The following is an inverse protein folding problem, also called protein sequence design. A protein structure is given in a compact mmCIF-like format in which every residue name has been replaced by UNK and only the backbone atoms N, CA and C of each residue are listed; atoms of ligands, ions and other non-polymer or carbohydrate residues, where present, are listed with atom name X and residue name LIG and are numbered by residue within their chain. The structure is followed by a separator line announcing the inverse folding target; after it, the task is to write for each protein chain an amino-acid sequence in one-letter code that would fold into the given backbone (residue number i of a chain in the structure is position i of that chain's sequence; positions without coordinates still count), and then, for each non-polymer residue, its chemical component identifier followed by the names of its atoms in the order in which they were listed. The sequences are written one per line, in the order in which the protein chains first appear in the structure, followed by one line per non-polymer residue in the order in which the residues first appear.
data_IF_634568153092
#
_entry.id   IF_634568153092
#
_cell.length_a   1.000
_cell.length_b   1.000
_cell.length_c   1.000
_cell.angle_alpha   90.00
_cell.angle_beta   90.00
_cell.angle_gamma   90.00
#
_symmetry.space_group_name_H-M   'P 1'
#
loop_
_entity.id
_entity.type
_entity.pdbx_description
1 polymer ?
#
# COMPACT_ATOMS: atom_id res chain seq x y z
N UNK A 1 -46.90 -12.20 -44.91
CA UNK A 1 -46.13 -10.87 -44.78
C UNK A 1 -45.40 -10.88 -43.18
N UNK A 2 -46.40 -11.51 -42.10
CA UNK A 2 -46.04 -11.02 -40.88
C UNK A 2 -44.45 -11.88 -40.47
N UNK A 3 -44.08 -13.31 -40.89
CA UNK A 3 -43.15 -13.48 -40.77
C UNK A 3 -41.58 -12.52 -40.17
N UNK A 4 -41.51 -11.70 -41.50
CA UNK A 4 -40.39 -11.67 -41.50
C UNK A 4 -40.32 -10.10 -40.51
N UNK A 5 -41.69 -9.15 -40.27
CA UNK A 5 -41.58 -8.56 -38.83
C UNK A 5 -41.51 -8.92 -37.61
N UNK A 6 -41.95 -10.17 -37.17
CA UNK A 6 -41.70 -10.56 -35.78
C UNK A 6 -40.22 -11.03 -36.16
N UNK A 7 -39.73 -11.48 -37.17
CA UNK A 7 -38.10 -12.00 -37.00
C UNK A 7 -36.88 -10.67 -37.00
N UNK A 8 -37.90 -9.54 -37.19
CA UNK A 8 -37.14 -8.06 -37.13
C UNK A 8 -37.16 -7.49 -35.75
N UNK A 9 -38.70 -7.71 -35.41
CA UNK A 9 -38.60 -7.41 -33.75
C UNK A 9 -37.97 -7.95 -32.78
N UNK A 10 -37.65 -9.54 -32.83
CA UNK A 10 -36.34 -10.77 -32.26
C UNK A 10 -35.39 -9.69 -32.44
N UNK A 11 -34.65 -9.36 -34.08
CA UNK A 11 -33.34 -8.97 -33.80
C UNK A 11 -33.28 -7.57 -33.37
N UNK A 12 -34.26 -6.60 -33.06
CA UNK A 12 -34.38 -5.74 -32.76
C UNK A 12 -34.17 -5.12 -31.01
N UNK A 13 -34.56 -6.30 -30.51
CA UNK A 13 -34.76 -6.68 -28.97
C UNK A 13 -33.51 -7.46 -28.40
N UNK A 14 -33.22 -7.64 -29.08
CA UNK A 14 -31.95 -8.79 -28.60
C UNK A 14 -30.60 -7.82 -28.83
N UNK A 15 -30.42 -6.99 -30.12
CA UNK A 15 -29.29 -5.72 -29.84
C UNK A 15 -29.37 -5.28 -28.71
N UNK A 16 -30.24 -4.46 -28.09
CA UNK A 16 -29.51 -3.52 -26.73
C UNK A 16 -29.45 -4.58 -25.55
N UNK A 17 -30.18 -5.51 -25.37
CA UNK A 17 -30.04 -6.08 -24.71
C UNK A 17 -28.32 -6.68 -24.81
N UNK A 18 -27.47 -7.35 -25.69
CA UNK A 18 -26.27 -7.54 -26.03
C UNK A 18 -25.23 -6.22 -25.33
N UNK A 19 -25.98 -5.26 -25.90
CA UNK A 19 -25.32 -3.85 -25.36
C UNK A 19 -24.93 -3.70 -24.28
N UNK A 20 -26.54 -4.17 -23.58
CA UNK A 20 -26.59 -4.03 -22.34
C UNK A 20 -25.23 -5.07 -21.24
N UNK A 21 -25.51 -5.93 -21.88
CA UNK A 21 -24.44 -7.13 -21.07
C UNK A 21 -23.20 -7.27 -21.20
N UNK A 22 -22.80 -6.24 -22.52
CA UNK A 22 -21.54 -6.03 -23.00
C UNK A 22 -20.72 -4.69 -21.99
N UNK A 23 -21.84 -3.55 -21.50
CA UNK A 23 -21.20 -2.64 -20.64
C UNK A 23 -20.90 -3.33 -19.08
N UNK A 24 -21.24 -4.51 -18.92
CA UNK A 24 -21.10 -4.56 -17.47
C UNK A 24 -19.53 -5.69 -17.27
N UNK A 25 -18.93 -6.11 -18.39
CA UNK A 25 -17.59 -6.84 -18.54
C UNK A 25 -16.38 -5.48 -18.44
N UNK A 26 -16.53 -4.21 -18.29
CA UNK A 26 -15.35 -3.83 -18.47
C UNK A 26 -15.61 -2.87 -16.96
N UNK A 27 -15.58 -2.80 -15.99
CA UNK A 27 -15.58 -2.18 -14.50
C UNK A 27 -14.33 -3.38 -13.84
N UNK A 28 -13.49 -3.40 -14.39
CA UNK A 28 -12.46 -3.72 -13.14
C UNK A 28 -12.12 -2.53 -12.46
N UNK A 29 -12.69 -2.24 -11.30
CA UNK A 29 -12.55 -1.59 -10.21
C UNK A 29 -11.45 -1.32 -9.95
N UNK A 30 -10.55 -0.12 -9.76
CA UNK A 30 -9.92 0.17 -9.22
C UNK A 30 -10.14 -0.53 -7.69
N UNK A 31 -9.32 -1.03 -6.64
CA UNK A 31 -9.91 -1.41 -4.77
C UNK A 31 -9.85 0.19 -4.56
N UNK A 32 -11.06 0.78 -4.82
CA UNK A 32 -11.17 2.12 -4.91
C UNK A 32 -12.88 2.11 -4.17
N UNK A 33 -12.72 2.01 -2.45
CA UNK A 33 -14.30 1.59 -2.21
C UNK A 33 -15.03 2.74 -2.06
N UNK A 34 -16.27 3.27 -2.13
CA UNK A 34 -17.23 4.17 -2.09
C UNK A 34 -16.58 4.21 -0.38
N UNK A 35 -16.72 5.71 -0.26
CA UNK A 35 -16.84 6.38 1.38
C UNK A 35 -15.32 6.93 1.44
N UNK A 36 -15.24 7.22 2.44
CA UNK A 36 -14.75 7.85 3.48
C UNK A 36 -13.22 7.35 3.81
N UNK A 37 -12.09 7.60 3.89
CA UNK A 37 -10.95 7.20 5.37
C UNK A 37 -11.50 6.97 6.23
N UNK A 38 -11.18 5.75 7.18
CA UNK A 38 -11.96 6.04 8.38
C UNK A 38 -10.97 6.27 9.35
N UNK A 39 -11.33 6.94 10.57
CA UNK A 39 -10.45 7.34 11.41
C UNK A 39 -9.58 6.26 11.97
N UNK A 40 -8.40 6.16 11.62
CA UNK A 40 -7.49 4.87 12.43
C UNK A 40 -6.55 5.80 13.44
N UNK A 41 -6.38 5.45 14.84
CA UNK A 41 -5.09 6.26 15.49
C UNK A 41 -3.77 5.69 15.37
N UNK A 42 -3.05 6.25 15.42
CA UNK A 42 -1.70 5.94 15.45
C UNK A 42 -1.23 5.31 16.42
N UNK A 43 0.04 4.38 15.97
CA UNK A 43 0.39 3.93 17.16
C UNK A 43 0.81 4.55 18.74
N UNK A 44 0.44 4.84 19.61
CA UNK A 44 0.66 6.08 20.83
C UNK A 44 2.40 5.69 21.14
N UNK A 45 3.21 6.78 21.77
CA UNK A 45 4.80 6.58 22.49
C UNK A 45 5.81 5.93 21.15
N UNK A 46 5.18 6.46 20.09
CA UNK A 46 6.49 5.92 18.97
C UNK A 46 7.47 6.61 18.96
N UNK A 47 8.54 5.75 19.01
CA UNK A 47 9.93 6.56 19.20
C UNK A 47 10.43 6.42 17.74
N UNK A 48 10.74 7.51 17.00
CA UNK A 48 11.12 7.40 15.60
C UNK A 48 12.15 7.43 15.48
N UNK A 49 13.67 7.78 16.31
CA UNK A 49 14.46 7.43 15.95
C UNK A 49 14.88 5.61 16.11
N UNK A 50 14.30 5.02 16.60
CA UNK A 50 14.86 3.37 16.80
C UNK A 50 13.63 2.88 15.84
N UNK A 51 13.21 3.87 14.86
CA UNK A 51 12.20 2.89 13.34
C UNK A 51 13.13 3.22 12.44
N UNK A 52 14.46 4.44 12.44
CA UNK A 52 15.09 4.22 11.33
C UNK A 52 15.29 2.67 10.68
N UNK A 53 16.24 3.64 9.59
CA UNK A 53 17.13 2.45 9.01
C UNK A 53 16.01 1.59 7.76
N UNK A 54 16.62 0.47 7.38
CA UNK A 54 15.74 -0.15 6.40
C UNK A 54 14.92 -1.14 6.74
N UNK A 55 13.59 -1.49 6.11
CA UNK A 55 12.75 -2.28 6.43
C UNK A 55 12.19 -3.01 5.30
N UNK A 56 11.67 -4.50 4.81
CA UNK A 56 11.58 -5.21 4.07
C UNK A 56 10.38 -5.40 3.89
N UNK A 57 9.26 -5.73 2.69
CA UNK A 57 7.80 -5.43 3.20
C UNK A 57 7.58 -6.99 3.06
N UNK A 58 6.95 -7.12 4.20
CA UNK A 58 6.58 -8.56 4.19
C UNK A 58 5.86 -9.26 3.31
N UNK A 59 4.02 -8.75 3.48
CA UNK A 59 2.87 -8.71 2.52
C UNK A 59 2.27 -7.41 2.90
N UNK A 60 1.42 -7.32 2.09
CA UNK A 60 0.93 -6.17 1.38
C UNK A 60 -0.25 -6.37 1.17
N UNK A 61 -1.44 -5.41 1.29
CA UNK A 61 -2.83 -5.44 0.51
C UNK A 61 -2.27 -4.69 -0.62
N UNK A 62 -2.76 -5.67 -1.49
CA UNK A 62 -3.15 -5.88 -3.53
C UNK A 62 -3.96 -4.80 -3.71
N UNK A 63 -3.20 -3.78 -4.39
CA UNK A 63 -3.88 -3.46 -5.38
C UNK A 63 -3.76 -3.86 -6.71
N UNK A 64 -4.86 -4.14 -7.36
CA UNK A 64 -5.50 -4.80 -8.49
C UNK A 64 -4.41 -4.77 -9.78
N UNK A 65 -4.03 -3.37 -9.83
CA UNK A 65 -3.78 -2.42 -10.80
C UNK A 65 -2.16 -2.89 -11.23
N UNK A 66 -1.30 -3.00 -9.80
CA UNK A 66 -0.06 -2.70 -10.07
C UNK A 66 0.59 -4.04 -10.20
N UNK A 67 1.48 -4.16 -10.94
CA UNK A 67 2.52 -5.03 -11.21
C UNK A 67 2.85 -6.03 -10.09
N UNK A 68 3.12 -7.28 -9.50
CA UNK A 68 3.66 -7.72 -8.42
C UNK A 68 4.98 -7.19 -8.12
N UNK A 69 5.28 -6.21 -7.27
CA UNK A 69 6.24 -5.75 -6.75
C UNK A 69 6.80 -6.80 -6.43
N UNK A 70 8.21 -7.10 -6.26
CA UNK A 70 9.55 -8.11 -6.04
C UNK A 70 10.27 -7.44 -5.14
N UNK A 71 11.08 -7.88 -3.73
CA UNK A 71 12.28 -7.21 -3.40
C UNK A 71 11.39 -5.88 -2.92
N UNK A 72 10.97 -5.67 -2.20
CA UNK A 72 10.73 -4.58 -2.18
C UNK A 72 11.04 -4.05 -0.50
N UNK A 73 11.73 -2.86 -0.61
CA UNK A 73 12.29 -2.26 0.45
C UNK A 73 12.53 -1.07 0.53
N UNK A 74 12.31 -0.20 1.99
CA UNK A 74 11.99 0.98 2.59
C UNK A 74 13.31 1.35 3.27
N UNK A 75 13.83 2.50 3.02
CA UNK A 75 15.13 2.84 3.86
C UNK A 75 14.72 4.24 4.18
N UNK A 76 14.21 4.59 6.00
CA UNK A 76 14.04 5.46 6.33
C UNK A 76 15.27 6.35 7.27
N UNK A 77 15.43 7.64 6.73
CA UNK A 77 16.63 8.12 7.09
C UNK A 77 15.76 9.73 8.17
N UNK A 78 16.18 9.76 9.08
CA UNK A 78 15.66 10.77 9.97
C UNK A 78 16.53 12.08 9.68
N UNK A 79 15.12 12.77 9.52
CA UNK A 79 15.52 14.44 9.41
C UNK A 79 15.03 15.31 10.42
N UNK A 80 15.13 16.43 10.46
CA UNK A 80 15.14 17.73 11.53
C UNK A 80 13.38 18.03 11.79
N UNK A 81 13.27 18.18 13.11
CA UNK A 81 11.99 18.42 13.29
C UNK A 81 11.25 17.23 13.53
N UNK A 82 11.61 15.73 13.82
CA UNK A 82 11.04 14.49 14.10
C UNK A 82 10.30 14.07 12.45
N UNK A 83 10.73 14.62 11.27
CA UNK A 83 10.52 13.80 9.99
C UNK A 83 11.42 13.01 9.96
N UNK A 84 11.21 12.60 8.42
CA UNK A 84 12.19 11.60 8.03
C UNK A 84 12.33 11.19 6.63
N UNK A 85 13.46 10.72 5.78
CA UNK A 85 13.56 10.89 4.05
C UNK A 85 13.15 9.28 4.26
N UNK A 86 12.04 8.91 2.80
CA UNK A 86 11.90 7.77 2.31
C UNK A 86 12.57 7.17 1.25
N UNK A 87 13.08 6.37 1.04
CA UNK A 87 13.74 5.39 -0.16
C UNK A 87 12.96 4.43 -0.53
N UNK A 88 11.80 4.03 -0.99
CA UNK A 88 11.59 3.29 -1.51
C UNK A 88 12.05 2.29 -2.88
N UNK A 89 12.56 1.02 -2.45
CA UNK A 89 13.37 0.31 -3.94
C UNK A 89 12.45 -1.15 -4.29
N UNK A 90 12.14 -1.31 -5.34
CA UNK A 90 11.13 -2.43 -5.35
C UNK A 90 11.75 -2.98 -7.10
N UNK A 91 11.87 -4.45 -7.58
CA UNK A 91 11.78 -4.73 -8.59
C UNK A 91 10.08 -5.16 -9.47
N UNK A 92 10.32 -5.07 -10.46
CA UNK A 92 8.85 -5.77 -11.20
C UNK A 92 9.12 -6.89 -12.33
N UNK A 93 8.61 -8.20 -12.40
CA UNK A 93 8.29 -9.16 -13.51
C UNK A 93 9.12 -8.39 -14.87
N UNK A 94 8.54 -7.06 -14.95
CA UNK A 94 8.88 -6.62 -16.41
C UNK A 94 10.32 -5.83 -16.11
N UNK A 95 10.75 -5.60 -15.42
CA UNK A 95 11.87 -4.69 -15.18
C UNK A 95 13.26 -5.84 -14.80
N UNK A 96 14.06 -5.33 -15.70
CA UNK A 96 15.55 -5.88 -14.71
C UNK A 96 16.31 -5.11 -13.99
N UNK A 97 16.15 -3.32 -14.23
CA UNK A 97 16.98 -2.85 -13.23
C UNK A 97 15.64 -2.64 -11.62
N UNK A 98 16.02 -2.48 -10.46
CA UNK A 98 15.28 -1.65 -9.89
C UNK A 98 14.32 -0.36 -10.02
N UNK A 99 13.76 0.11 -9.49
CA UNK A 99 12.39 1.06 -9.56
C UNK A 99 13.15 1.88 -8.19
N UNK A 100 13.53 3.05 -8.66
CA UNK A 100 13.71 3.73 -7.14
C UNK A 100 12.77 4.81 -6.60
N UNK A 101 11.93 5.57 -5.73
CA UNK A 101 11.28 6.25 -5.42
C UNK A 101 11.61 6.86 -4.23
N UNK A 102 11.62 8.40 -4.24
CA UNK A 102 11.75 9.29 -2.74
C UNK A 102 10.66 9.55 -2.50
N UNK A 103 10.53 9.99 -1.03
CA UNK A 103 9.73 10.80 -0.57
C UNK A 103 9.96 11.69 0.74
N UNK A 104 9.15 12.01 1.79
CA UNK A 104 9.98 13.01 2.68
C UNK A 104 8.18 12.58 3.84
N UNK A 105 8.49 12.68 4.76
CA UNK A 105 7.14 12.60 5.41
C UNK A 105 7.66 13.63 7.40
N UNK A 106 6.51 13.88 7.17
CA UNK A 106 6.30 15.10 8.47
C UNK A 106 5.55 14.89 9.55
N UNK A 107 5.58 15.33 11.10
CA UNK A 107 5.00 14.46 12.15
C UNK A 107 3.43 15.45 11.43
N UNK A 108 2.40 15.02 12.22
CA UNK A 108 1.10 16.06 11.87
C UNK A 108 1.06 16.23 13.02
N UNK A 109 1.94 16.23 13.88
CA UNK A 109 2.13 17.41 15.44
C UNK A 109 3.41 17.86 14.84
N UNK A 110 3.50 19.07 14.83
CA UNK A 110 4.27 19.88 14.96
C UNK A 110 5.24 20.54 16.12
N UNK A 111 4.45 20.34 17.25
CA UNK A 111 5.08 20.89 18.76
C UNK A 111 5.74 19.73 19.00
N UNK A 112 7.20 19.25 19.01
CA UNK A 112 8.20 19.16 19.42
C UNK A 112 8.05 17.32 18.35
N UNK A 113 8.98 16.44 19.45
CA UNK A 113 9.25 15.11 19.25
C UNK A 113 7.57 14.53 18.67
N UNK A 114 7.51 13.27 17.40
CA UNK A 114 6.46 13.02 17.51
C UNK A 114 6.08 11.74 18.75
N UNK A 115 4.89 12.25 19.50
CA UNK A 115 4.19 11.21 20.20
C UNK A 115 3.69 10.43 19.76
N UNK A 116 3.52 10.44 18.60
CA UNK A 116 2.37 9.03 17.80
C UNK A 116 2.77 8.82 16.50
N UNK A 117 3.04 7.67 15.87
CA UNK A 117 3.43 7.26 14.66
C UNK A 117 2.66 8.08 13.39
N UNK A 118 1.61 9.06 13.50
CA UNK A 118 1.18 9.94 12.48
C UNK A 118 2.29 10.98 11.77
N UNK A 119 2.05 10.51 10.47
CA UNK A 119 2.90 11.69 9.64
C UNK A 119 2.20 11.51 8.46
N UNK A 120 2.42 12.98 7.96
CA UNK A 120 1.81 13.31 6.47
C UNK A 120 3.22 12.95 5.51
N UNK A 121 2.45 12.19 4.61
CA UNK A 121 3.91 11.47 3.63
C UNK A 121 4.11 12.12 2.43
N UNK A 122 4.75 12.85 1.08
CA UNK A 122 4.57 13.15 0.36
C UNK A 122 5.74 12.78 -0.35
N UNK A 123 5.59 12.03 -1.26
CA UNK A 123 6.28 10.69 -2.43
C UNK A 123 6.28 11.65 -3.43
N UNK A 124 7.62 11.29 -3.99
CA UNK A 124 8.00 12.83 -5.40
C UNK A 124 7.55 12.00 -6.41
N UNK A 125 7.22 12.18 -7.80
CA UNK A 125 7.14 11.72 -8.87
C UNK A 125 7.12 12.93 -10.20
N UNK A 126 7.79 11.93 -11.49
CA UNK A 126 7.99 12.98 -12.18
C UNK A 126 7.06 13.85 -12.92
N UNK A 127 5.45 13.64 -12.38
CA UNK A 127 4.00 14.48 -12.94
C UNK A 127 3.65 15.36 -12.00
N UNK A 128 3.44 14.50 -10.99
CA UNK A 128 3.14 15.39 -9.56
C UNK A 128 3.55 14.88 -8.27
N UNK A 129 3.73 15.87 -6.92
CA UNK A 129 3.94 15.00 -5.99
C UNK A 129 2.57 14.99 -5.28
N UNK A 130 2.79 13.75 -4.31
CA UNK A 130 1.02 13.52 -3.92
C UNK A 130 1.50 13.07 -2.13
N UNK A 131 0.17 13.73 -1.31
CA UNK A 131 0.80 13.54 -0.12
C UNK A 131 -0.40 13.09 0.45
N UNK A 132 0.06 11.77 1.42
CA UNK A 132 -1.04 11.33 1.96
C UNK A 132 -0.84 10.69 3.66
N UNK A 133 -1.82 10.44 4.27
CA UNK A 133 -1.25 10.43 5.54
C UNK A 133 -0.84 8.48 5.74
N UNK A 134 0.07 8.76 6.72
CA UNK A 134 1.47 7.31 6.61
C UNK A 134 1.28 7.28 8.30
N UNK A 135 0.62 6.12 8.55
CA UNK A 135 0.62 5.83 10.04
C UNK A 135 0.83 4.66 10.50
N UNK A 136 1.85 4.70 11.55
CA UNK A 136 2.41 3.36 11.77
C UNK A 136 1.51 3.09 12.95
N UNK A 137 1.22 1.90 12.87
CA UNK A 137 -0.03 1.18 13.58
C UNK A 137 0.48 0.70 14.98
N UNK A 138 2.05 -0.28 14.68
CA UNK A 138 2.19 -1.12 15.61
C UNK A 138 3.59 -1.29 15.25
N UNK A 139 4.67 -1.33 16.23
CA UNK A 139 5.76 -1.79 15.86
C UNK A 139 6.63 -2.06 16.97
N UNK A 140 7.71 -3.18 17.20
CA UNK A 140 8.90 -3.95 18.10
C UNK A 140 9.68 -2.95 18.14
N UNK A 141 10.04 -1.98 16.31
CA UNK A 141 11.57 -1.32 16.35
C UNK A 141 12.19 -2.50 15.30
N UNK A 142 12.51 -3.52 16.42
CA UNK A 142 13.32 -4.61 15.88
C UNK A 142 13.16 -5.44 14.88
N UNK A 143 12.08 -5.85 14.74
CA UNK A 143 11.55 -7.53 13.77
C UNK A 143 10.39 -6.75 12.82
N UNK A 144 9.30 -5.93 13.57
CA UNK A 144 8.28 -6.11 12.63
C UNK A 144 7.52 -4.74 12.65
N UNK A 145 6.98 -3.67 11.46
CA UNK A 145 6.19 -2.78 11.56
C UNK A 145 4.89 -2.89 10.75
N UNK A 146 3.69 -2.75 11.38
CA UNK A 146 2.39 -2.39 10.46
C UNK A 146 1.90 -0.99 10.36
N UNK A 147 2.20 -0.51 8.92
CA UNK A 147 2.11 0.58 8.72
C UNK A 147 0.58 0.50 7.43
N UNK A 148 0.10 1.81 7.61
CA UNK A 148 -1.51 2.24 7.21
C UNK A 148 -0.97 3.19 6.64
N UNK A 149 -2.00 3.58 5.48
CA UNK A 149 -2.18 4.86 4.62
C UNK A 149 -3.97 4.95 4.22
N UNK A 150 -4.19 6.02 3.94
CA UNK A 150 -5.39 6.33 3.03
C UNK A 150 -5.56 7.03 2.44
N UNK A 151 -5.74 6.93 1.05
CA UNK A 151 -5.76 8.13 0.22
C UNK A 151 -7.37 8.51 -0.28
N UNK A 152 -7.66 9.57 -0.12
CA UNK A 152 -9.41 10.02 -0.51
C UNK A 152 -9.40 10.57 -1.29
N UNK A 153 -10.81 10.25 -2.48
CA UNK A 153 -10.45 11.63 -3.94
C UNK A 153 -12.11 11.64 -3.74
N UNK A 154 -12.79 12.17 -3.71
CA UNK A 154 -14.25 12.54 -3.90
C UNK A 154 -15.12 11.82 -2.76
N UNK A 155 -15.92 10.97 -3.18
CA UNK A 155 -16.41 9.79 -2.24
C UNK A 155 -15.83 8.43 -2.77
N UNK A 156 -14.49 8.29 -2.77
CA UNK A 156 -13.86 7.00 -2.99
C UNK A 156 -12.55 7.24 -2.32
N UNK A 157 -11.93 6.32 -1.52
CA UNK A 157 -11.09 5.80 -0.80
C UNK A 157 -10.12 4.51 -1.12
N UNK A 158 -8.77 5.11 -0.89
CA UNK A 158 -8.09 4.03 -1.58
C UNK A 158 -7.27 3.83 0.17
N UNK A 159 -7.42 2.38 0.92
CA UNK A 159 -6.38 2.17 1.87
C UNK A 159 -5.37 1.40 0.95
N UNK A 160 -3.89 1.58 1.71
CA UNK A 160 -2.87 0.53 1.91
C UNK A 160 -2.59 0.28 2.95
N UNK A 161 -1.51 -1.06 3.75
CA UNK A 161 -1.50 -1.82 4.88
C UNK A 161 -0.72 -2.33 4.29
N UNK A 162 1.26 -2.46 4.95
CA UNK A 162 2.10 -3.14 5.17
C UNK A 162 2.43 -4.04 6.14
N UNK A 163 2.86 -5.15 5.96
CA UNK A 163 3.30 -5.33 7.19
C UNK A 163 5.22 -5.78 6.76
N UNK A 164 5.57 -5.18 7.25
CA UNK A 164 7.05 -4.87 7.59
C UNK A 164 7.87 -5.40 8.21
N UNK A 165 9.50 -6.12 8.06
CA UNK A 165 10.36 -6.54 8.82
C UNK A 165 11.79 -5.91 8.56
N UNK A 166 12.68 -6.50 9.65
CA UNK A 166 13.89 -6.29 9.41
C UNK A 166 14.83 -7.08 8.56
N UNK A 167 14.36 -8.31 8.37
CA UNK A 167 15.14 -9.05 7.94
C UNK A 167 14.30 -9.95 7.17
N UNK A 168 15.00 -10.22 5.84
CA UNK A 168 13.94 -11.16 4.47
C UNK A 168 13.39 -12.61 5.41
N UNK A 169 14.54 -13.11 6.18
CA UNK A 169 14.73 -14.32 6.73
C UNK A 169 13.48 -14.23 8.17
N UNK A 170 12.51 -14.72 8.01
CA UNK A 170 11.88 -14.25 9.36
C UNK A 170 10.88 -15.05 9.89
N UNK A 171 10.36 -15.54 10.67
CA UNK A 171 9.65 -16.69 11.49
C UNK A 171 7.74 -15.79 10.89
N UNK A 172 7.56 -16.65 10.12
CA UNK A 172 6.65 -16.17 9.00
C UNK A 172 5.00 -16.29 9.81
N UNK A 173 4.84 -17.29 10.90
CA UNK A 173 4.06 -17.39 11.91
C UNK A 173 3.77 -16.30 12.93
N UNK A 174 5.23 -16.28 13.31
CA UNK A 174 4.92 -14.20 14.57
C UNK A 174 4.57 -13.18 13.91
N UNK A 175 5.61 -13.35 12.07
CA UNK A 175 4.47 -11.97 11.91
C UNK A 175 3.51 -11.85 11.23
N UNK A 176 2.56 -13.13 11.10
CA UNK A 176 1.34 -13.42 10.73
C UNK A 176 0.37 -12.78 12.19
N UNK A 177 0.82 -13.46 13.04
CA UNK A 177 -0.35 -13.16 14.10
C UNK A 177 0.31 -11.65 15.00
N UNK A 178 1.24 -10.85 14.67
CA UNK A 178 1.60 -9.96 14.48
C UNK A 178 0.85 -8.63 13.99
N UNK A 179 0.73 -9.13 13.10
CA UNK A 179 -0.01 -8.39 11.57
C UNK A 179 -1.92 -8.93 12.21
N UNK A 180 -2.39 -10.08 12.21
CA UNK A 180 -3.71 -9.96 13.07
C UNK A 180 -4.05 -9.19 14.32
N UNK A 181 -3.29 -9.70 15.49
CA UNK A 181 -3.04 -8.85 16.40
C UNK A 181 -3.36 -7.07 16.52
N UNK A 182 -2.56 -6.81 15.77
CA UNK A 182 -2.59 -5.33 14.85
C UNK A 182 -4.23 -5.18 14.46
N UNK A 183 -4.61 -5.96 13.36
CA UNK A 183 -5.60 -4.98 12.52
C UNK A 183 -7.19 -5.80 13.24
N UNK A 184 -7.10 -6.44 14.44
CA UNK A 184 -8.16 -7.02 15.08
C UNK A 184 -8.06 -5.87 16.32
N UNK A 185 -7.00 -5.38 17.00
CA UNK A 185 -6.96 -3.93 17.68
C UNK A 185 -7.37 -2.89 17.23
N UNK A 186 -7.46 -2.85 15.60
CA UNK A 186 -7.90 -1.43 15.04
C UNK A 186 -9.29 -1.56 14.23
N UNK A 187 -9.75 -2.81 14.39
CA UNK A 187 -10.55 -3.04 13.65
C UNK A 187 -10.72 -3.15 12.50
N UNK A 188 -9.31 -3.43 11.71
CA UNK A 188 -9.48 -3.71 10.34
C UNK A 188 -9.17 -5.03 10.01
N UNK A 189 -9.56 -6.06 10.60
CA UNK A 189 -10.02 -7.57 9.93
C UNK A 189 -10.70 -7.84 8.58
N UNK A 190 -11.08 -7.54 8.19
CA UNK A 190 -11.31 -7.26 6.84
C UNK A 190 -10.58 -7.32 5.76
N UNK A 191 -9.58 -6.48 6.27
CA UNK A 191 -8.55 -6.40 5.16
C UNK A 191 -7.80 -7.62 4.78
N UNK A 192 -7.54 -8.24 6.05
CA UNK A 192 -6.58 -9.52 5.85
C UNK A 192 -6.75 -10.51 4.64
N UNK A 193 -8.02 -10.61 4.31
CA UNK A 193 -8.69 -10.94 2.83
C UNK A 193 -7.99 -10.49 1.79
N UNK A 194 -7.29 -9.45 1.34
CA UNK A 194 -6.85 -8.68 0.39
C UNK A 194 -5.09 -8.50 0.52
N UNK A 195 -4.78 -9.54 1.84
CA UNK A 195 -2.90 -9.35 1.32
C UNK A 195 -2.38 -10.18 0.90
N UNK A 196 -1.53 -9.87 0.34
CA UNK A 196 -0.63 -10.94 -0.28
C UNK A 196 0.92 -10.79 0.23
N UNK A 197 1.78 -12.08 0.00
CA UNK A 197 3.24 -12.19 0.17
C UNK A 197 3.71 -11.51 -0.56
N UNK A 198 5.11 -10.43 -0.31
CA UNK A 198 5.65 -10.13 -0.98
C UNK A 198 7.10 -11.15 -1.49
N UNK A 199 7.39 -11.46 -2.63
CA UNK A 199 8.38 -12.19 -2.71
C UNK A 199 10.17 -11.62 -2.61
N UNK A 200 10.74 -11.97 -1.38
CA UNK A 200 12.05 -11.27 -1.01
C UNK A 200 12.89 -12.26 -1.48
N UNK A 201 13.07 -13.01 -2.22
CA UNK A 201 14.26 -14.26 -3.00
C UNK A 201 14.69 -13.50 -3.76
N UNK A 202 16.39 -13.97 -4.11
CA UNK A 202 17.05 -13.51 -5.45
C UNK A 202 17.23 -12.24 -5.22
N UNK A 203 16.75 -11.14 -4.01
CA UNK A 203 16.98 -10.02 -4.09
C UNK A 203 18.85 -9.43 -4.20
N UNK A 204 18.46 -8.86 -5.24
CA UNK A 204 20.19 -7.70 -5.76
C UNK A 204 20.35 -6.62 -4.71
N UNK A 205 21.39 -7.40 -3.67
CA UNK A 205 21.75 -6.50 -2.15
C UNK A 205 22.26 -5.16 -3.07
N UNK A 206 22.01 -4.08 -2.89
CA UNK A 206 22.90 -2.94 -3.56
C UNK A 206 23.42 -1.76 -2.63
N UNK A 207 23.22 -1.94 -1.72
CA UNK A 207 23.51 -1.00 -0.69
C UNK A 207 24.91 -1.71 -0.16
N UNK A 208 26.11 -2.49 -0.65
CA UNK A 208 27.02 -2.64 -0.05
C UNK A 208 28.04 -2.58 -0.89
N UNK A 209 28.21 -1.78 -2.02
CA UNK A 209 28.91 -0.95 -2.68
C UNK A 209 28.97 0.28 -2.84
N UNK A 210 29.72 0.88 -1.58
CA UNK A 210 30.39 2.17 -1.51
C UNK A 210 31.15 2.48 -0.21
N UNK A 211 31.54 0.94 0.16
CA UNK A 211 33.00 1.13 1.08
C UNK A 211 34.15 0.65 0.61
N UNK A 212 35.39 1.06 -0.59
CA UNK A 212 36.52 1.17 -0.91
C UNK A 212 37.01 2.42 -1.12
#
# INVERSE_FOLDING_TARGET
MCYNIFSYLIKYLQIPVIFFLSYNAYISAQKMSMGFCPPVEPMPYFNMDLYMGTWYQHASIKSLIKALRNCVEYNYTADTHGGFHVESKYTTYRQTKPVVSFGYAKPEQYHGFPQKGAYKLTLFSEKANFTIDHLILNTDYDSFAVEYSCFEFLFFKRQNLHILVRDRLVNTTFVDSQLKETLHSYKLDWLLRYFKPTRQINCTNSFEKNSS
#
